data_IF_765521018803
#
_entry.id   IF_765521018803
#
_cell.length_a   1.000
_cell.length_b   1.000
_cell.length_c   1.000
_cell.angle_alpha   90.00
_cell.angle_beta   90.00
_cell.angle_gamma   90.00
#
_symmetry.space_group_name_H-M   'P 1'
#
loop_
_entity.id
_entity.type
_entity.pdbx_description
1 polymer ?
#
# COMPACT_ATOMS: atom_id res chain seq x y z
N UNK A 1 18.77 16.84 4.74
CA UNK A 1 17.99 15.84 4.44
C UNK A 1 18.08 15.13 3.28
N UNK A 2 18.20 14.11 2.23
CA UNK A 2 18.56 13.96 1.27
C UNK A 2 16.81 13.80 0.64
N UNK A 3 15.84 15.12 0.29
CA UNK A 3 14.49 14.78 -0.68
C UNK A 3 14.51 13.63 -1.72
N UNK A 4 14.42 12.99 -1.71
CA UNK A 4 14.56 11.85 -2.98
C UNK A 4 13.31 12.44 -3.85
N UNK A 5 13.54 13.21 -4.87
CA UNK A 5 13.44 13.97 -5.81
C UNK A 5 12.47 12.83 -6.69
N UNK A 6 12.51 11.69 -6.70
CA UNK A 6 11.96 10.77 -8.08
C UNK A 6 10.54 9.96 -6.81
N UNK A 7 10.45 9.98 -5.52
CA UNK A 7 9.03 9.78 -5.13
C UNK A 7 7.95 10.64 -4.52
N UNK A 8 6.76 10.75 -5.21
CA UNK A 8 5.89 11.85 -4.41
C UNK A 8 5.20 11.16 -3.97
N UNK A 9 4.63 11.74 -2.48
CA UNK A 9 3.76 10.91 -1.57
C UNK A 9 2.69 10.78 -2.33
N UNK A 10 2.21 9.38 -1.77
CA UNK A 10 0.90 8.66 -2.23
C UNK A 10 -0.16 9.72 -2.19
N UNK A 11 -1.01 10.17 -2.78
CA UNK A 11 -2.66 11.10 -2.21
C UNK A 11 -3.47 10.58 -2.32
N UNK A 12 -4.50 10.90 -1.31
CA UNK A 12 -5.78 9.88 -1.45
C UNK A 12 -6.74 9.62 -2.29
N UNK A 13 -6.35 10.32 -3.92
CA UNK A 13 -6.48 10.15 -5.04
C UNK A 13 -6.62 9.18 -5.41
N UNK A 14 -4.89 8.12 -5.43
CA UNK A 14 -4.21 7.30 -5.85
C UNK A 14 -4.78 6.18 -4.45
N UNK A 15 -4.94 6.12 -3.96
CA UNK A 15 -5.46 5.63 -2.33
C UNK A 15 -6.76 4.64 -3.00
N UNK A 16 -7.51 5.98 -3.56
CA UNK A 16 -8.68 5.74 -3.91
C UNK A 16 -9.38 4.91 -5.09
N UNK A 17 -8.62 5.13 -6.07
CA UNK A 17 -8.07 4.63 -7.60
C UNK A 17 -7.51 3.07 -7.36
N UNK A 18 -6.63 2.31 -6.28
CA UNK A 18 -6.55 1.30 -5.95
C UNK A 18 -7.52 0.53 -5.05
N UNK A 19 -8.12 1.23 -4.18
CA UNK A 19 -9.09 0.66 -3.60
C UNK A 19 -10.24 0.03 -4.71
N UNK A 20 -10.45 1.15 -5.81
CA UNK A 20 -11.64 0.96 -6.68
C UNK A 20 -11.42 -0.48 -7.19
N UNK A 21 -9.76 -0.54 -7.62
CA UNK A 21 -9.55 -1.41 -8.65
C UNK A 21 -9.34 -2.97 -8.07
N UNK A 22 -9.23 -2.52 -6.41
CA UNK A 22 -9.43 -4.14 -6.03
C UNK A 22 -11.21 -4.28 -5.69
N UNK A 23 -11.44 -3.66 -5.40
CA UNK A 23 -13.15 -3.60 -5.31
C UNK A 23 -13.85 -4.23 -6.40
N UNK A 24 -13.12 -3.54 -7.78
CA UNK A 24 -13.75 -4.17 -8.45
C UNK A 24 -13.11 -5.73 -8.60
N UNK A 25 -12.58 -6.31 -8.62
CA UNK A 25 -11.87 -7.72 -8.11
C UNK A 25 -12.62 -8.03 -7.58
N UNK A 26 -12.88 -8.00 -6.71
CA UNK A 26 -14.27 -8.46 -5.60
C UNK A 26 -12.88 -9.04 -4.02
N UNK A 27 -12.07 -7.77 -4.11
CA UNK A 27 -10.87 -7.71 -3.11
C UNK A 27 -11.43 -6.80 -1.91
N UNK A 28 -12.02 -7.57 -0.95
CA UNK A 28 -12.30 -6.76 0.29
C UNK A 28 -11.36 -6.39 1.23
N UNK A 29 -10.68 -5.11 1.01
CA UNK A 29 -9.71 -3.93 1.56
C UNK A 29 -9.98 -3.47 1.42
N UNK A 30 -10.30 -2.97 3.39
CA UNK A 30 -11.13 -1.16 3.42
C UNK A 30 -9.64 -0.50 3.46
N UNK A 31 -10.62 0.84 3.36
CA UNK A 31 -9.61 2.19 2.75
C UNK A 31 -8.68 2.54 3.90
N UNK A 32 -9.07 1.97 5.35
CA UNK A 32 -8.01 2.57 6.32
C UNK A 32 -6.97 1.35 6.40
N UNK A 33 -6.89 0.20 5.81
CA UNK A 33 -5.41 -0.89 5.73
C UNK A 33 -4.92 0.22 4.66
N UNK A 34 -5.48 0.37 3.49
CA UNK A 34 -4.55 0.87 2.39
C UNK A 34 -3.76 2.41 3.21
N UNK A 35 -5.11 3.04 3.80
CA UNK A 35 -3.67 4.47 4.22
C UNK A 35 -3.06 4.11 5.33
N UNK A 36 -3.22 2.86 5.90
CA UNK A 36 -1.58 2.73 6.89
C UNK A 36 -0.79 2.17 6.23
N UNK A 37 -0.73 0.91 4.96
CA UNK A 37 0.42 0.98 3.87
C UNK A 37 0.78 1.72 3.54
N UNK A 38 0.07 2.72 3.08
CA UNK A 38 0.62 4.29 2.10
C UNK A 38 1.45 4.89 2.70
N UNK A 39 0.29 5.27 4.16
CA UNK A 39 1.27 6.07 5.57
C UNK A 39 2.81 5.57 5.73
N UNK A 40 2.94 4.33 5.63
CA UNK A 40 4.47 3.81 6.04
C UNK A 40 4.97 3.81 4.69
N UNK A 41 4.51 3.52 3.78
CA UNK A 41 5.55 4.07 2.36
C UNK A 41 6.04 6.00 2.17
N UNK A 42 4.82 6.08 2.66
CA UNK A 42 5.11 7.64 2.64
C UNK A 42 6.40 8.45 3.43
N UNK A 43 6.19 7.83 4.95
CA UNK A 43 7.31 7.91 5.77
C UNK A 43 8.54 7.60 5.06
N UNK A 44 8.86 5.69 4.69
CA UNK A 44 9.84 5.48 4.39
C UNK A 44 10.46 6.61 3.30
N UNK A 45 9.53 6.94 1.94
CA UNK A 45 10.80 8.01 0.75
C UNK A 45 10.53 9.18 1.29
N UNK A 46 10.31 9.87 2.78
CA UNK A 46 10.49 11.00 3.60
C UNK A 46 11.76 10.80 3.92
N UNK A 47 12.74 9.53 3.95
CA UNK A 47 13.70 9.18 4.69
C UNK A 47 13.95 8.99 6.37
N UNK A 48 12.83 8.62 6.67
CA UNK A 48 12.64 7.69 8.12
C UNK A 48 12.65 6.26 7.79
N UNK A 49 13.48 5.78 8.95
CA UNK A 49 13.98 4.23 9.18
C UNK A 49 12.75 3.24 9.44
N UNK A 50 13.34 2.20 8.91
CA UNK A 50 12.03 1.12 9.49
C UNK A 50 12.09 0.96 11.09
N UNK A 51 13.08 1.02 11.34
CA UNK A 51 12.91 0.98 13.20
C UNK A 51 11.83 1.97 13.42
N UNK A 52 12.60 3.31 12.94
CA UNK A 52 12.02 4.56 13.66
C UNK A 52 10.26 4.47 13.51
N UNK A 53 10.13 3.72 12.22
CA UNK A 53 7.98 3.97 11.95
C UNK A 53 7.36 2.67 12.54
N UNK A 54 8.12 1.57 12.78
CA UNK A 54 7.95 0.70 13.44
C UNK A 54 7.44 1.25 15.15
N UNK A 55 8.21 1.76 15.93
CA UNK A 55 8.49 2.20 16.91
C UNK A 55 7.17 3.55 17.51
N UNK A 56 7.50 4.73 16.00
CA UNK A 56 5.90 5.66 15.53
C UNK A 56 4.67 4.53 15.49
N UNK A 57 4.61 3.85 14.65
CA UNK A 57 3.44 3.02 14.47
C UNK A 57 2.53 2.00 15.29
N UNK A 58 3.62 1.77 16.38
CA UNK A 58 3.49 0.79 17.29
C UNK A 58 2.91 -0.93 16.64
N UNK A 59 3.93 -0.91 15.60
CA UNK A 59 3.82 -2.37 14.85
C UNK A 59 5.21 -2.97 15.35
N UNK A 60 5.18 -3.93 14.73
CA UNK A 60 6.36 -4.88 14.61
C UNK A 60 7.36 -4.52 12.94
N UNK A 61 8.85 -4.69 13.19
CA UNK A 61 9.25 -3.98 11.77
C UNK A 61 9.12 -4.96 10.75
N UNK A 62 8.72 -6.34 10.86
CA UNK A 62 8.32 -7.03 10.08
C UNK A 62 6.80 -6.73 9.49
N UNK A 63 5.91 -6.20 10.12
CA UNK A 63 4.51 -5.59 10.13
C UNK A 63 5.09 -4.67 8.55
N UNK A 64 5.36 -3.50 9.29
CA UNK A 64 6.26 -2.39 8.53
C UNK A 64 6.82 -2.73 7.20
N UNK A 65 7.81 -3.51 6.77
CA UNK A 65 8.20 -4.03 6.12
C UNK A 65 7.53 -4.73 4.77
N UNK A 66 6.50 -5.60 5.16
CA UNK A 66 5.54 -6.34 4.28
C UNK A 66 4.23 -5.14 4.38
N UNK A 67 4.09 -3.74 5.06
CA UNK A 67 3.11 -2.93 4.37
C UNK A 67 4.00 -2.16 3.47
N UNK A 68 5.11 -1.17 4.01
CA UNK A 68 6.06 -0.64 2.77
C UNK A 68 5.67 -1.83 1.06
N UNK A 69 5.87 -3.11 1.63
CA UNK A 69 5.69 -3.65 -0.12
C UNK A 69 4.86 -3.74 -0.43
N UNK A 70 3.68 -3.96 -0.27
CA UNK A 70 2.37 -3.48 -0.41
C UNK A 70 2.06 -2.48 -0.96
N UNK A 71 2.08 -1.34 -0.54
CA UNK A 71 2.17 -0.04 -1.17
C UNK A 71 2.79 0.46 -2.35
N UNK A 72 4.31 -0.33 -2.04
CA UNK A 72 5.30 -0.13 -3.19
C UNK A 72 4.22 -0.48 -4.57
N UNK A 73 3.91 -2.04 -4.77
CA UNK A 73 3.28 -2.81 -5.14
C UNK A 73 2.17 -1.81 -5.84
N UNK A 74 1.27 -1.50 -4.92
CA UNK A 74 0.70 -0.61 -5.46
C UNK A 74 1.03 0.72 -6.49
N UNK A 75 2.08 1.46 -5.83
CA UNK A 75 2.32 2.44 -6.85
C UNK A 75 3.03 1.78 -7.91
N UNK A 76 3.87 1.01 -7.80
CA UNK A 76 4.13 0.47 -9.20
C UNK A 76 3.13 0.31 -10.26
N UNK A 77 2.10 -0.48 -9.97
CA UNK A 77 1.22 -1.16 -10.85
C UNK A 77 0.39 0.08 -11.18
N UNK A 78 -0.03 1.34 -10.02
CA UNK A 78 -0.58 3.07 -10.72
C UNK A 78 0.31 3.51 -11.51
N UNK A 79 1.30 4.02 -11.15
CA UNK A 79 2.58 4.09 -12.55
C UNK A 79 2.22 3.13 -13.63
N UNK A 80 2.56 2.45 -13.61
CA UNK A 80 2.47 1.35 -15.20
C UNK A 80 0.99 1.28 -15.62
N UNK A 81 -0.31 1.62 -14.38
CA UNK A 81 -2.18 1.84 -15.29
C UNK A 81 -1.92 -0.13 -14.86
N UNK A 82 -1.68 -0.79 -14.83
CA UNK A 82 -1.03 -2.30 -14.25
C UNK A 82 -1.95 -2.75 -13.60
N UNK A 83 -3.65 -3.19 -13.58
CA UNK A 83 -4.65 -3.41 -12.89
C UNK A 83 -4.17 -4.69 -12.93
N UNK A 84 -4.24 -5.85 -13.49
CA UNK A 84 -4.09 -7.13 -13.71
C UNK A 84 -2.88 -7.69 -12.51
N UNK A 85 -2.17 -6.78 -12.20
CA UNK A 85 -0.64 -7.14 -12.12
C UNK A 85 -1.30 -6.96 -10.10
N UNK A 86 -1.97 -5.85 -9.84
CA UNK A 86 -2.10 -5.98 -8.79
C UNK A 86 -3.37 -6.53 -8.14
N UNK A 87 -4.13 -6.66 -8.79
CA UNK A 87 -5.52 -8.33 -8.38
C UNK A 87 -4.19 -9.41 -8.12
N UNK A 88 -3.64 -9.69 -8.73
CA UNK A 88 -2.60 -10.99 -8.76
C UNK A 88 -1.68 -10.85 -7.33
N UNK A 89 -1.21 -9.52 -6.92
CA UNK A 89 -0.25 -9.57 -6.04
C UNK A 89 -1.10 -9.48 -4.46
N UNK A 90 -2.75 -8.83 -4.64
CA UNK A 90 -3.54 -8.41 -3.84
C UNK A 90 -3.62 -10.10 -3.36
N UNK A 91 -4.41 -10.97 -3.92
CA UNK A 91 -4.25 -12.37 -3.74
C UNK A 91 -3.19 -13.09 -2.84
N UNK A 92 -2.03 -12.81 -3.17
CA UNK A 92 -0.37 -13.30 -2.32
C UNK A 92 -1.13 -12.82 -1.03
N UNK A 93 -1.70 -11.67 -0.83
CA UNK A 93 -1.19 -10.75 0.59
C UNK A 93 -2.16 -11.33 1.87
N UNK A 94 -3.10 -12.44 1.46
CA UNK A 94 -3.04 -13.35 2.45
C UNK A 94 -4.32 -13.13 3.42
N UNK A 95 -5.22 -12.10 3.17
CA UNK A 95 -6.21 -12.10 4.50
C UNK A 95 -7.27 -11.12 4.12
N UNK A 96 -7.20 -11.00 2.94
CA UNK A 96 -8.87 -9.87 2.17
C UNK A 96 -9.67 -11.09 1.56
N UNK A 97 -10.78 -11.00 2.14
CA UNK A 97 -12.02 -12.25 2.04
C UNK A 97 -11.95 -11.27 0.22
N UNK A 98 -11.76 -12.42 -0.47
CA UNK A 98 -12.78 -12.31 -1.78
C UNK A 98 -13.96 -12.16 -1.59
N UNK A 99 -15.02 -11.25 -1.55
CA UNK A 99 -16.02 -10.98 -0.69
C UNK A 99 -16.55 -11.87 -1.85
N UNK A 100 -17.35 -12.66 -2.55
CA UNK A 100 -17.86 -13.20 -3.87
C UNK A 100 -19.22 -13.38 -3.19
N UNK A 101 -20.19 -12.58 -4.21
CA UNK A 101 -21.59 -12.21 -4.56
C UNK A 101 -21.50 -10.76 -3.74
N UNK A 102 -21.67 -9.64 -4.21
CA UNK A 102 -22.86 -9.20 -3.89
C UNK A 102 -23.81 -8.35 -5.48
#
# INVERSE_FOLDING_TARGET
MAYNKHWKPVTEENINKVLNWLNTANIGISKEVLGKWFKIYNMRISGTEYLDIANNQKHSIQTVRNYYFRAKKCVECLRNNNIAEIIQWAKWWGHYRITADR
#
